data_IF_846674613653
#
_entry.id   IF_846674613653
#
_cell.length_a   1.000
_cell.length_b   1.000
_cell.length_c   1.000
_cell.angle_alpha   90.00
_cell.angle_beta   90.00
_cell.angle_gamma   90.00
#
_symmetry.space_group_name_H-M   'P 1'
#
loop_
_entity.id
_entity.type
_entity.pdbx_description
1 polymer ?
#
# COMPACT_ATOMS: atom_id res chain seq x y z
N UNK A 1 41.38 44.71 10.71
CA UNK A 1 41.08 46.20 12.14
C UNK A 1 40.74 45.65 13.35
N UNK A 2 39.70 45.25 13.41
CA UNK A 2 39.42 44.66 15.13
C UNK A 2 40.95 44.01 15.54
N UNK A 3 41.15 42.77 14.92
CA UNK A 3 41.86 42.22 15.61
C UNK A 3 43.33 42.32 16.21
N UNK A 4 44.03 43.37 15.44
CA UNK A 4 45.07 44.18 15.40
C UNK A 4 44.80 45.19 17.17
N UNK A 5 43.44 45.97 17.31
CA UNK A 5 43.14 46.45 18.44
C UNK A 5 42.75 45.73 19.53
N UNK A 6 42.14 44.25 19.10
CA UNK A 6 42.25 43.03 20.68
C UNK A 6 43.55 43.02 21.04
N UNK A 7 44.83 42.63 20.04
CA UNK A 7 46.11 42.51 20.49
C UNK A 7 46.97 43.25 21.07
N UNK A 8 46.31 45.09 20.70
CA UNK A 8 47.33 45.95 21.19
C UNK A 8 47.53 45.72 22.40
N UNK A 9 49.05 46.15 22.07
CA UNK A 9 49.77 46.53 23.93
C UNK A 9 50.04 47.59 23.73
N UNK A 10 50.03 48.42 25.26
CA UNK A 10 50.12 49.54 25.36
C UNK A 10 52.14 49.93 26.09
N UNK A 11 52.77 50.78 25.41
CA UNK A 11 53.68 51.31 25.22
C UNK A 11 54.00 52.46 26.43
N UNK A 12 53.08 52.96 27.45
CA UNK A 12 53.11 53.82 28.17
C UNK A 12 53.56 53.34 29.81
N UNK A 13 54.44 54.47 30.10
CA UNK A 13 54.70 54.08 31.37
C UNK A 13 54.12 54.83 32.53
N UNK A 14 53.79 54.78 33.86
CA UNK A 14 53.35 54.85 34.86
C UNK A 14 54.38 55.53 35.68
N UNK A 15 55.32 55.59 35.62
CA UNK A 15 56.69 55.56 36.92
C UNK A 15 56.08 57.28 37.36
N UNK A 16 55.61 58.08 36.58
CA UNK A 16 55.19 59.46 37.02
C UNK A 16 54.23 59.47 38.48
N UNK A 17 53.29 58.12 38.79
CA UNK A 17 52.59 57.87 39.83
C UNK A 17 52.67 57.21 40.84
N UNK A 18 54.10 56.67 41.17
CA UNK A 18 54.52 56.48 41.88
C UNK A 18 54.43 56.89 43.06
N UNK A 19 54.00 56.35 44.28
CA UNK A 19 53.43 57.14 45.41
C UNK A 19 54.72 56.97 46.59
N UNK A 20 55.57 56.33 46.50
CA UNK A 20 57.01 56.24 47.54
C UNK A 20 58.27 56.44 46.33
N UNK A 21 58.69 57.54 46.94
CA UNK A 21 60.40 57.64 46.46
C UNK A 21 60.60 56.42 47.21
N UNK A 22 61.60 56.06 46.23
CA UNK A 22 63.13 55.35 46.57
C UNK A 22 64.07 55.60 47.60
N UNK A 23 64.35 57.01 47.15
CA UNK A 23 65.45 57.77 48.34
C UNK A 23 64.86 57.44 49.96
N UNK A 24 63.29 57.44 50.13
CA UNK A 24 62.86 57.62 51.32
C UNK A 24 63.13 56.39 52.26
N UNK A 25 63.14 55.14 51.61
CA UNK A 25 63.40 54.04 52.42
C UNK A 25 64.70 54.24 53.18
N UNK A 26 64.72 53.72 54.51
CA UNK A 26 66.02 54.13 55.50
C UNK A 26 66.99 52.69 55.09
N UNK A 27 66.25 51.77 55.06
CA UNK A 27 67.28 50.48 55.26
C UNK A 27 67.16 49.72 53.35
N UNK A 28 67.79 49.24 53.40
CA UNK A 28 68.31 48.67 52.18
C UNK A 28 66.57 47.62 51.45
N UNK A 29 66.43 46.59 52.50
CA UNK A 29 65.33 45.70 52.21
C UNK A 29 63.61 46.98 52.24
N UNK A 30 63.84 47.93 52.84
CA UNK A 30 62.17 48.33 52.87
C UNK A 30 62.72 49.46 51.54
N UNK A 31 63.66 50.26 50.52
CA UNK A 31 64.09 50.38 49.80
C UNK A 31 63.34 49.21 48.19
N UNK A 32 63.62 48.25 48.46
CA UNK A 32 63.34 47.20 47.84
C UNK A 32 62.07 46.66 47.67
N UNK A 33 60.95 46.98 49.50
CA UNK A 33 59.75 46.83 49.33
C UNK A 33 59.06 47.77 48.53
N UNK A 34 59.49 49.06 48.64
CA UNK A 34 58.92 50.07 47.74
C UNK A 34 59.00 50.01 46.32
N UNK A 35 59.96 49.39 45.61
CA UNK A 35 59.95 48.94 44.00
C UNK A 35 59.12 48.02 43.97
N UNK A 36 59.22 47.57 44.82
CA UNK A 36 58.02 46.36 44.30
C UNK A 36 57.01 46.81 44.37
N UNK A 37 56.26 47.28 45.33
CA UNK A 37 55.11 48.05 45.20
C UNK A 37 54.86 48.66 43.88
N UNK A 38 55.71 49.55 43.97
CA UNK A 38 55.44 50.34 42.59
C UNK A 38 55.15 49.90 41.16
N UNK A 39 56.28 49.08 41.50
CA UNK A 39 55.99 47.42 40.14
C UNK A 39 54.62 47.21 39.98
N UNK A 40 54.06 46.85 41.10
CA UNK A 40 52.46 46.14 41.23
C UNK A 40 52.07 47.26 40.85
N UNK A 41 51.83 48.52 41.26
CA UNK A 41 51.18 49.32 41.22
C UNK A 41 50.74 49.98 39.51
N UNK A 42 52.35 49.74 38.96
CA UNK A 42 52.39 49.96 37.19
C UNK A 42 51.92 49.10 36.49
N UNK A 43 51.83 48.00 36.84
CA UNK A 43 51.46 47.05 36.41
C UNK A 43 49.87 46.88 35.94
N UNK A 44 49.19 46.96 37.76
CA UNK A 44 47.76 47.52 37.86
C UNK A 44 47.14 48.36 36.50
N UNK A 45 47.81 49.49 37.08
CA UNK A 45 47.35 50.73 36.12
C UNK A 45 47.60 50.16 34.19
N UNK A 46 48.54 49.72 33.98
CA UNK A 46 48.73 49.58 33.04
C UNK A 46 47.54 48.01 31.83
N UNK A 47 47.29 47.17 33.65
CA UNK A 47 46.00 46.24 32.73
C UNK A 47 45.21 47.08 32.77
N UNK A 48 44.41 47.71 34.29
CA UNK A 48 43.29 48.78 33.94
C UNK A 48 43.20 49.49 32.25
N UNK A 49 44.31 50.11 31.65
CA UNK A 49 43.90 50.77 30.36
C UNK A 49 43.90 49.70 29.61
N UNK A 50 44.50 48.51 29.66
CA UNK A 50 44.70 47.69 28.30
C UNK A 50 42.64 47.02 28.89
N UNK A 51 42.79 46.96 29.77
CA UNK A 51 40.81 46.24 29.61
C UNK A 51 39.81 47.85 29.57
N UNK A 52 40.25 48.77 29.76
CA UNK A 52 39.29 50.09 28.99
C UNK A 52 39.82 49.92 27.89
N UNK A 53 40.39 49.93 26.99
CA UNK A 53 40.75 49.41 25.38
C UNK A 53 39.80 49.03 25.12
N UNK A 54 40.18 47.36 25.72
CA UNK A 54 39.20 46.40 25.42
C UNK A 54 37.79 46.52 25.24
N UNK A 55 37.60 46.72 26.28
CA UNK A 55 36.07 47.18 26.40
C UNK A 55 35.69 48.78 25.58
N UNK A 56 35.95 49.51 24.89
CA UNK A 56 36.16 50.20 23.72
C UNK A 56 35.97 49.65 22.63
N UNK A 57 36.45 48.65 22.66
CA UNK A 57 36.65 47.92 21.20
C UNK A 57 35.98 46.96 21.33
N UNK A 58 35.21 46.20 22.07
CA UNK A 58 34.17 45.58 21.91
C UNK A 58 33.21 46.16 22.20
N UNK A 59 32.44 47.42 22.90
CA UNK A 59 31.52 48.31 22.26
C UNK A 59 31.99 48.89 20.58
N UNK A 60 32.94 49.19 20.46
CA UNK A 60 32.33 49.68 18.96
C UNK A 60 32.48 48.32 17.56
N UNK A 61 32.69 47.13 18.29
CA UNK A 61 32.41 45.92 17.28
C UNK A 61 30.92 45.04 17.11
N UNK A 62 30.22 45.61 18.60
CA UNK A 62 29.25 45.19 18.84
C UNK A 62 28.09 46.67 17.78
N UNK A 63 28.90 47.75 17.81
CA UNK A 63 27.71 48.73 17.54
C UNK A 63 28.35 49.39 15.77
N UNK A 64 29.21 48.16 15.34
CA UNK A 64 29.56 48.49 13.77
C UNK A 64 28.88 48.16 12.67
N UNK A 65 27.88 48.78 12.01
CA UNK A 65 26.54 48.43 11.29
C UNK A 65 27.59 47.03 10.21
N UNK A 66 28.54 47.45 9.81
CA UNK A 66 28.96 46.41 9.02
C UNK A 66 29.01 44.79 9.84
N UNK A 67 29.49 44.94 10.69
CA UNK A 67 29.41 43.62 11.96
C UNK A 67 28.27 43.15 12.06
N UNK A 68 27.18 43.94 11.97
CA UNK A 68 25.80 43.92 12.77
C UNK A 68 25.00 43.01 11.52
N UNK A 69 25.24 43.79 10.25
CA UNK A 69 24.74 43.05 8.67
C UNK A 69 25.39 41.95 8.85
N UNK A 70 26.68 41.75 9.00
CA UNK A 70 27.26 40.43 8.38
C UNK A 70 26.47 39.36 9.02
N UNK A 71 26.60 39.62 10.67
CA UNK A 71 25.95 39.08 11.79
C UNK A 71 24.71 38.73 11.54
N UNK A 72 23.90 39.36 10.81
CA UNK A 72 22.44 39.71 10.87
C UNK A 72 22.26 38.51 9.31
N UNK A 73 22.80 38.69 8.47
CA UNK A 73 23.29 38.10 6.90
C UNK A 73 23.71 36.48 7.13
N UNK A 74 24.67 36.16 8.70
CA UNK A 74 24.71 35.12 8.48
C UNK A 74 23.72 34.53 9.51
N UNK A 75 23.16 35.21 10.33
CA UNK A 75 21.96 34.46 11.09
C UNK A 75 20.63 33.83 9.92
N UNK A 76 20.43 34.71 9.21
CA UNK A 76 19.47 35.04 8.25
C UNK A 76 19.85 33.35 7.11
N UNK A 77 20.89 33.36 6.72
CA UNK A 77 21.42 32.39 6.21
C UNK A 77 21.61 30.84 6.77
N UNK A 78 21.94 30.48 8.06
CA UNK A 78 21.54 29.68 8.63
C UNK A 78 20.09 29.18 8.94
N UNK A 79 18.95 30.31 9.46
CA UNK A 79 17.88 30.15 9.07
C UNK A 79 17.42 30.01 8.28
N UNK A 80 17.55 30.39 6.65
CA UNK A 80 16.72 29.84 5.61
C UNK A 80 17.83 28.46 5.19
N UNK A 81 18.96 27.99 5.29
CA UNK A 81 19.41 26.54 5.17
C UNK A 81 18.28 25.53 6.22
N UNK A 82 18.31 25.69 7.60
CA UNK A 82 17.05 25.78 8.08
C UNK A 82 15.46 25.01 7.79
N UNK A 83 15.32 26.22 7.26
CA UNK A 83 13.35 26.22 6.58
C UNK A 83 14.04 25.26 5.49
N UNK A 84 15.17 25.82 4.72
CA UNK A 84 14.72 25.16 3.13
C UNK A 84 14.56 23.14 3.47
N UNK A 85 15.94 22.81 4.61
CA UNK A 85 15.21 21.56 4.83
C UNK A 85 14.50 21.35 5.21
N UNK A 86 13.66 22.07 6.28
CA UNK A 86 11.63 21.74 6.86
C UNK A 86 10.96 21.42 5.87
N UNK A 87 11.25 22.30 4.96
CA UNK A 87 10.75 22.31 3.58
C UNK A 87 10.15 21.32 2.65
N UNK A 88 11.87 21.00 2.42
CA UNK A 88 12.16 20.08 1.41
C UNK A 88 12.13 18.66 1.97
N UNK A 89 11.70 17.94 3.44
CA UNK A 89 11.33 16.97 4.27
C UNK A 89 9.26 17.28 3.99
N UNK A 90 8.91 18.25 4.32
CA UNK A 90 7.71 18.36 4.24
C UNK A 90 7.04 18.23 2.65
N UNK A 91 7.54 18.64 1.96
CA UNK A 91 7.46 17.86 0.44
C UNK A 91 7.55 16.65 0.15
N UNK A 92 8.61 16.05 0.48
CA UNK A 92 8.82 14.56 0.38
C UNK A 92 7.62 13.93 1.01
N UNK A 93 7.08 13.71 2.36
CA UNK A 93 6.44 13.53 3.28
C UNK A 93 4.70 13.57 2.59
N UNK A 94 4.56 14.65 2.17
CA UNK A 94 3.46 14.92 1.35
C UNK A 94 3.24 14.36 0.00
N UNK A 95 4.61 14.06 -1.01
CA UNK A 95 4.65 13.72 -2.05
C UNK A 95 4.59 12.06 -1.61
N UNK A 96 4.93 11.23 -0.88
CA UNK A 96 4.85 10.40 -0.32
C UNK A 96 3.31 10.01 -0.03
N UNK A 97 3.05 10.69 1.01
CA UNK A 97 1.33 10.65 1.06
C UNK A 97 0.19 10.51 -0.01
N UNK A 98 0.70 11.44 -1.25
CA UNK A 98 -0.32 11.71 -2.36
C UNK A 98 -0.49 10.11 -2.98
N UNK A 99 1.20 9.70 -3.20
CA UNK A 99 1.21 8.27 -3.65
C UNK A 99 0.53 7.16 -3.34
N UNK A 100 1.04 7.50 -1.79
CA UNK A 100 0.11 6.20 -0.96
C UNK A 100 -1.82 6.51 -1.05
N UNK A 101 -1.76 7.73 -1.31
CA UNK A 101 -3.55 7.67 -1.66
C UNK A 101 -3.94 7.20 -2.83
N UNK A 102 -2.94 7.71 -3.97
CA UNK A 102 -3.27 7.53 -5.35
C UNK A 102 -3.51 5.75 -5.73
N UNK A 103 -2.33 5.03 -4.84
CA UNK A 103 -2.06 3.74 -4.75
C UNK A 103 -3.31 3.05 -4.05
N UNK A 104 -3.97 3.84 -3.15
CA UNK A 104 -4.94 3.35 -2.43
C UNK A 104 -6.40 3.40 -3.28
N UNK A 105 -6.58 4.18 -4.15
CA UNK A 105 -7.48 4.41 -4.66
C UNK A 105 -7.77 3.71 -5.93
N UNK A 106 -6.20 3.48 -6.86
CA UNK A 106 -6.02 2.74 -7.66
C UNK A 106 -6.41 1.24 -7.18
N UNK A 107 -6.07 0.84 -6.03
CA UNK A 107 -6.06 -0.06 -5.42
C UNK A 107 -7.46 -0.88 -4.87
N UNK A 108 -8.51 0.16 -5.09
CA UNK A 108 -9.76 -0.02 -4.42
C UNK A 108 -10.37 0.19 -5.58
N UNK A 109 -9.98 0.80 -6.60
CA UNK A 109 -11.06 0.75 -7.84
C UNK A 109 -10.65 -0.68 -8.65
N UNK A 110 -9.72 -0.99 -8.62
CA UNK A 110 -9.09 -2.37 -9.24
C UNK A 110 -9.93 -3.50 -8.61
N UNK A 111 -10.23 -3.39 -7.53
CA UNK A 111 -10.85 -4.84 -6.26
C UNK A 111 -12.16 -4.73 -6.94
N UNK A 112 -12.99 -3.06 -6.30
CA UNK A 112 -14.34 -3.37 -7.38
C UNK A 112 -14.76 -3.88 -8.72
N UNK A 113 -13.83 -3.07 -9.65
CA UNK A 113 -13.39 -3.63 -11.48
C UNK A 113 -13.81 -5.44 -10.89
N UNK A 114 -12.69 -5.93 -10.31
CA UNK A 114 -12.49 -7.47 -10.43
C UNK A 114 -13.91 -7.62 -9.37
N UNK A 115 -14.80 -7.56 -8.28
CA UNK A 115 -15.73 -7.86 -7.89
C UNK A 115 -16.72 -8.33 -9.40
N UNK A 116 -16.99 -6.83 -9.85
CA UNK A 116 -17.86 -6.40 -10.55
C UNK A 116 -17.75 -7.66 -12.30
N UNK A 117 -16.75 -7.88 -12.44
CA UNK A 117 -16.32 -8.72 -13.25
C UNK A 117 -16.90 -10.10 -12.58
N UNK A 118 -16.66 -10.56 -11.05
CA UNK A 118 -16.78 -12.25 -10.48
C UNK A 118 -18.44 -12.05 -10.77
N UNK A 119 -19.05 -11.08 -10.12
CA UNK A 119 -20.61 -11.04 -9.67
C UNK A 119 -20.98 -11.34 -11.34
N UNK A 120 -20.76 -10.89 -12.82
CA UNK A 120 -21.24 -10.61 -13.77
C UNK A 120 -20.71 -12.47 -14.89
N UNK A 121 -19.74 -12.77 -13.81
CA UNK A 121 -19.50 -14.25 -14.52
C UNK A 121 -20.56 -15.06 -13.28
N UNK A 122 -20.31 -14.86 -12.70
CA UNK A 122 -21.38 -16.02 -11.44
C UNK A 122 -22.38 -15.66 -12.11
N UNK A 123 -23.05 -14.53 -12.63
CA UNK A 123 -24.81 -14.64 -13.30
C UNK A 123 -24.74 -15.39 -14.37
N UNK A 124 -23.86 -14.94 -14.89
CA UNK A 124 -23.41 -15.83 -16.47
C UNK A 124 -23.59 -17.28 -16.63
N UNK A 125 -22.71 -17.80 -15.55
CA UNK A 125 -23.00 -19.44 -15.53
C UNK A 125 -24.20 -19.53 -14.55
N UNK A 126 -24.94 -19.29 -13.97
CA UNK A 126 -26.06 -19.30 -13.28
C UNK A 126 -27.02 -19.17 -14.03
N UNK A 127 -26.95 -18.61 -15.21
CA UNK A 127 -28.01 -18.49 -16.18
C UNK A 127 -27.77 -19.69 -17.27
N UNK A 128 -26.65 -19.79 -17.65
CA UNK A 128 -26.28 -21.20 -18.42
C UNK A 128 -26.46 -22.16 -17.88
N UNK A 129 -26.03 -22.49 -16.58
CA UNK A 129 -26.76 -23.64 -16.04
C UNK A 129 -28.37 -24.00 -15.63
N UNK A 130 -28.77 -22.67 -15.55
CA UNK A 130 -30.28 -22.42 -15.45
C UNK A 130 -31.02 -23.21 -16.82
N UNK A 131 -30.78 -22.39 -18.12
CA UNK A 131 -30.88 -22.98 -19.50
C UNK A 131 -30.38 -24.59 -19.73
N UNK A 132 -29.06 -25.06 -19.19
CA UNK A 132 -29.14 -26.50 -19.46
C UNK A 132 -30.12 -27.32 -18.69
N UNK A 133 -30.68 -26.73 -17.14
CA UNK A 133 -31.30 -27.50 -16.38
C UNK A 133 -32.41 -27.34 -17.13
N UNK A 134 -33.11 -26.67 -17.57
CA UNK A 134 -35.06 -26.08 -18.67
C UNK A 134 -34.47 -27.35 -19.68
N UNK A 135 -33.50 -27.34 -20.64
CA UNK A 135 -33.33 -28.03 -21.58
C UNK A 135 -33.34 -29.74 -21.27
N UNK A 136 -32.38 -30.17 -20.29
CA UNK A 136 -32.82 -31.23 -19.98
C UNK A 136 -34.11 -31.51 -19.32
N UNK A 137 -34.89 -30.88 -18.52
CA UNK A 137 -35.89 -31.40 -18.40
C UNK A 137 -37.27 -31.45 -19.45
N UNK A 138 -36.66 -30.35 -20.19
CA UNK A 138 -37.85 -30.69 -21.62
C UNK A 138 -37.24 -32.08 -22.60
N UNK A 139 -35.68 -32.42 -22.52
CA UNK A 139 -35.90 -33.28 -23.49
C UNK A 139 -36.00 -35.03 -22.52
N UNK A 140 -36.22 -34.96 -21.37
CA UNK A 140 -36.55 -36.00 -20.18
C UNK A 140 -38.11 -36.10 -20.45
N UNK A 141 -38.73 -34.59 -20.46
CA UNK A 141 -40.08 -34.87 -20.76
C UNK A 141 -40.53 -35.15 -22.15
N UNK A 142 -39.70 -34.82 -23.16
CA UNK A 142 -40.28 -35.38 -24.39
C UNK A 142 -39.77 -37.30 -24.39
N UNK A 143 -38.64 -37.41 -23.72
CA UNK A 143 -38.63 -39.28 -23.69
C UNK A 143 -39.62 -39.72 -23.45
N UNK A 144 -40.27 -39.21 -22.34
CA UNK A 144 -41.37 -39.54 -21.45
C UNK A 144 -42.53 -39.69 -22.50
N UNK A 145 -42.60 -38.58 -22.87
CA UNK A 145 -44.19 -38.42 -23.96
C UNK A 145 -44.08 -39.49 -25.21
N UNK A 146 -42.99 -39.48 -25.83
CA UNK A 146 -42.64 -40.25 -27.21
C UNK A 146 -42.90 -42.10 -26.22
N UNK A 147 -42.43 -42.08 -25.00
CA UNK A 147 -42.20 -43.86 -24.75
C UNK A 147 -44.05 -44.21 -24.26
N UNK A 148 -45.02 -43.00 -23.88
CA UNK A 148 -46.02 -43.31 -22.77
C UNK A 148 -46.89 -43.03 -24.09
N UNK A 149 -46.82 -42.17 -24.73
CA UNK A 149 -48.03 -41.40 -25.32
C UNK A 149 -48.17 -41.69 -26.86
N UNK A 150 -46.82 -42.22 -27.45
CA UNK A 150 -46.64 -42.54 -28.75
C UNK A 150 -45.89 -44.08 -28.75
N UNK A 151 -45.29 -44.93 -28.07
CA UNK A 151 -44.92 -46.12 -28.10
C UNK A 151 -46.13 -47.31 -27.16
N UNK A 152 -46.66 -46.75 -25.98
CA UNK A 152 -47.22 -47.34 -24.96
C UNK A 152 -46.64 -48.44 -24.04
N UNK A 153 -45.56 -48.08 -24.06
CA UNK A 153 -44.54 -48.41 -23.32
C UNK A 153 -44.10 -49.99 -24.04
N UNK A 154 -43.99 -50.10 -25.44
CA UNK A 154 -43.92 -50.90 -26.33
C UNK A 154 -44.57 -52.43 -26.15
N UNK A 155 -46.19 -52.27 -25.51
CA UNK A 155 -47.16 -52.65 -25.12
C UNK A 155 -47.15 -53.88 -26.38
N UNK A 156 -47.19 -53.18 -27.53
CA UNK A 156 -47.97 -53.40 -29.12
C UNK A 156 -47.80 -54.86 -28.88
N UNK A 157 -48.31 -55.74 -28.54
CA UNK A 157 -48.54 -57.17 -28.81
C UNK A 157 -49.59 -58.12 -28.04
N UNK A 158 -50.56 -58.86 -28.91
CA UNK A 158 -51.82 -59.65 -28.43
C UNK A 158 -50.79 -60.75 -26.98
N UNK A 159 -50.02 -60.63 -26.62
CA UNK A 159 -48.93 -61.66 -26.15
C UNK A 159 -48.58 -61.52 -24.70
N UNK A 160 -49.79 -60.94 -23.72
CA UNK A 160 -49.17 -60.38 -22.38
C UNK A 160 -49.99 -60.08 -21.80
N UNK A 161 -50.05 -61.72 -20.98
CA UNK A 161 -50.99 -61.77 -19.14
C UNK A 161 -51.25 -60.29 -18.16
N UNK A 162 -52.35 -59.69 -18.16
CA UNK A 162 -52.38 -58.33 -17.18
C UNK A 162 -51.68 -58.04 -16.49
N UNK A 163 -51.27 -59.43 -15.46
CA UNK A 163 -50.17 -59.69 -14.41
C UNK A 163 -49.01 -59.20 -14.82
N UNK A 164 -48.00 -59.27 -16.36
CA UNK A 164 -47.03 -58.95 -16.43
C UNK A 164 -46.97 -57.81 -16.86
N UNK A 165 -47.80 -57.54 -17.50
CA UNK A 165 -47.94 -56.07 -17.96
C UNK A 165 -47.38 -54.64 -17.18
N UNK A 166 -48.36 -54.70 -15.56
CA UNK A 166 -47.15 -53.76 -14.89
C UNK A 166 -45.54 -53.98 -14.65
N UNK A 167 -44.95 -55.37 -14.51
CA UNK A 167 -43.89 -55.59 -14.19
C UNK A 167 -42.82 -55.15 -15.40
N UNK A 168 -43.27 -54.83 -16.54
CA UNK A 168 -42.55 -54.01 -17.81
C UNK A 168 -42.86 -53.00 -17.92
N UNK A 169 -43.71 -52.58 -17.95
CA UNK A 169 -44.08 -51.09 -17.49
C UNK A 169 -43.39 -50.49 -16.53
N UNK A 170 -42.66 -51.01 -15.79
CA UNK A 170 -42.05 -50.38 -14.36
C UNK A 170 -40.65 -50.74 -14.68
N UNK A 171 -39.93 -51.80 -15.17
CA UNK A 171 -38.72 -52.07 -16.04
C UNK A 171 -38.32 -50.98 -17.37
N UNK A 172 -39.33 -50.91 -18.03
CA UNK A 172 -39.08 -49.68 -18.91
C UNK A 172 -39.02 -48.31 -18.22
N UNK A 173 -39.55 -47.89 -17.21
CA UNK A 173 -39.43 -46.85 -16.63
C UNK A 173 -38.12 -46.83 -15.73
N UNK A 174 -37.90 -47.65 -15.08
CA UNK A 174 -36.39 -47.63 -14.13
C UNK A 174 -35.40 -47.98 -15.41
N UNK A 175 -35.30 -48.36 -16.44
CA UNK A 175 -34.24 -48.24 -17.70
C UNK A 175 -34.20 -47.24 -18.08
N UNK A 176 -35.48 -46.25 -17.95
CA UNK A 176 -35.78 -44.88 -18.87
C UNK A 176 -34.68 -43.87 -17.76
N UNK A 177 -34.99 -44.56 -16.37
CA UNK A 177 -34.88 -43.60 -15.35
C UNK A 177 -32.82 -43.71 -15.33
N UNK A 178 -32.22 -44.68 -15.84
CA UNK A 178 -30.78 -45.09 -15.86
C UNK A 178 -30.47 -44.32 -17.21
N UNK A 179 -30.82 -44.28 -18.32
CA UNK A 179 -30.83 -43.56 -19.49
C UNK A 179 -30.22 -42.06 -19.09
N UNK A 180 -31.70 -41.71 -18.17
CA UNK A 180 -31.86 -40.23 -17.77
C UNK A 180 -30.86 -39.43 -17.13
N UNK A 181 -29.89 -40.42 -16.63
CA UNK A 181 -28.71 -40.60 -15.23
C UNK A 181 -27.11 -40.60 -15.87
N UNK A 182 -27.46 -41.64 -16.69
CA UNK A 182 -25.90 -41.53 -17.47
C UNK A 182 -26.09 -41.02 -18.98
N UNK A 183 -26.98 -40.44 -19.67
CA UNK A 183 -26.86 -39.75 -20.56
C UNK A 183 -26.40 -38.22 -20.50
N UNK A 184 -25.91 -37.61 -21.29
CA UNK A 184 -25.61 -36.42 -21.67
C UNK A 184 -26.67 -35.96 -21.90
N UNK A 185 -27.32 -34.20 -22.22
CA UNK A 185 -27.94 -33.73 -22.75
C UNK A 185 -28.14 -33.75 -24.36
N UNK A 186 -27.11 -33.74 -24.90
CA UNK A 186 -26.90 -33.89 -26.31
C UNK A 186 -27.13 -35.40 -26.65
N UNK A 187 -26.75 -36.08 -25.93
CA UNK A 187 -27.39 -37.80 -26.17
C UNK A 187 -28.38 -37.65 -26.02
N UNK A 188 -29.15 -37.44 -25.04
CA UNK A 188 -30.40 -37.44 -24.74
C UNK A 188 -31.56 -36.83 -25.89
N UNK A 189 -30.85 -35.13 -26.52
CA UNK A 189 -31.50 -35.13 -28.21
C UNK A 189 -31.64 -36.17 -28.95
N UNK A 190 -30.42 -36.62 -29.02
CA UNK A 190 -30.07 -37.67 -30.44
C UNK A 190 -30.79 -38.66 -30.10
N UNK A 191 -30.95 -39.21 -29.09
CA UNK A 191 -32.27 -40.51 -28.84
C UNK A 191 -33.36 -40.19 -29.23
N UNK A 192 -33.50 -38.79 -28.32
CA UNK A 192 -35.21 -38.34 -29.02
C UNK A 192 -35.41 -38.44 -30.30
N UNK A 193 -34.43 -37.61 -30.99
CA UNK A 193 -34.53 -37.65 -32.71
C UNK A 193 -34.48 -38.97 -33.35
N UNK A 194 -34.32 -39.97 -33.06
CA UNK A 194 -33.87 -41.49 -33.52
C UNK A 194 -35.10 -41.91 -33.24
N UNK A 195 -35.47 -41.55 -31.81
CA UNK A 195 -37.11 -41.62 -31.35
C UNK A 195 -38.25 -41.14 -32.41
N UNK A 196 -38.20 -40.33 -32.33
CA UNK A 196 -38.82 -39.56 -33.34
C UNK A 196 -39.21 -39.80 -34.71
N UNK A 197 -37.86 -40.25 -35.48
CA UNK A 197 -38.15 -40.91 -36.46
C UNK A 197 -38.46 -42.15 -36.97
N UNK A 198 -38.50 -43.08 -35.63
CA UNK A 198 -38.60 -44.61 -35.78
C UNK A 198 -40.12 -44.84 -36.22
N UNK A 199 -41.01 -45.26 -37.40
CA UNK A 199 -41.85 -45.59 -37.91
C UNK A 199 -42.87 -46.67 -37.32
N UNK A 200 -42.29 -47.55 -36.17
CA UNK A 200 -42.67 -49.01 -35.80
C UNK A 200 -42.01 -48.94 -34.46
N UNK A 201 -43.44 -49.46 -33.23
CA UNK A 201 -42.84 -49.99 -32.16
C UNK A 201 -41.68 -50.87 -32.01
N UNK A 202 -41.48 -51.81 -33.17
CA UNK A 202 -40.00 -52.69 -32.97
C UNK A 202 -38.72 -51.65 -32.97
N UNK A 203 -38.91 -50.89 -34.18
CA UNK A 203 -37.78 -50.58 -34.20
C UNK A 203 -37.54 -49.24 -33.12
N UNK A 204 -37.94 -48.57 -32.47
CA UNK A 204 -38.06 -48.18 -31.55
C UNK A 204 -37.69 -48.43 -29.99
N UNK A 205 -38.20 -50.10 -29.87
CA UNK A 205 -37.80 -50.29 -28.74
C UNK A 205 -36.25 -51.06 -29.07
N UNK A 206 -35.71 -51.88 -30.31
CA UNK A 206 -34.50 -51.78 -30.38
C UNK A 206 -33.20 -50.71 -30.39
N UNK A 207 -33.54 -49.73 -30.62
CA UNK A 207 -32.91 -48.26 -30.74
C UNK A 207 -32.41 -48.01 -29.11
N UNK A 208 -33.88 -48.05 -28.18
CA UNK A 208 -33.71 -47.90 -26.92
C UNK A 208 -33.45 -49.01 -25.86
N UNK A 209 -33.44 -50.20 -26.36
CA UNK A 209 -32.41 -51.40 -25.65
C UNK A 209 -31.01 -51.37 -26.16
N UNK A 210 -30.65 -50.70 -27.40
CA UNK A 210 -29.37 -50.79 -27.72
C UNK A 210 -28.72 -49.81 -26.65
N UNK A 211 -29.03 -48.99 -26.94
CA UNK A 211 -28.87 -47.72 -25.97
C UNK A 211 -29.13 -48.09 -24.88
N UNK A 212 -29.56 -48.57 -23.93
CA UNK A 212 -29.27 -48.88 -22.59
C UNK A 212 -28.56 -50.20 -22.14
N UNK A 213 -28.19 -51.08 -23.23
CA UNK A 213 -27.00 -51.69 -23.54
C UNK A 213 -26.04 -51.11 -23.33
N UNK A 214 -25.45 -50.48 -24.26
CA UNK A 214 -24.57 -49.18 -24.60
C UNK A 214 -24.35 -48.54 -22.96
N UNK A 215 -25.28 -48.51 -22.07
CA UNK A 215 -25.23 -47.50 -20.94
C UNK A 215 -24.41 -48.54 -19.81
N UNK A 216 -25.51 -49.36 -19.67
CA UNK A 216 -24.87 -50.81 -18.53
C UNK A 216 -23.60 -51.31 -18.72
N UNK A 217 -22.94 -51.02 -19.86
CA UNK A 217 -21.48 -51.83 -20.32
C UNK A 217 -20.42 -50.74 -19.57
#
# INVERSE_FOLDING_TARGET
MYNYREEYDTCRDYSYLDEEDKEKGEDRETRRAIERQNRIERARRRNEEVISVRNIVLLAKENDPRIIAANKAAREAKEAKRQARLDAVQKRREMEEEQIKREAEAAALARAASEERRRLEAERIRKERDLSRIEAKRERRRLKSNLVDRFNYFLVGDKIDESEAGSRQVSILADMDLLCQRLSNAQLRELNEHLDQADTSDQAHCIFSSKIESVKR
#
